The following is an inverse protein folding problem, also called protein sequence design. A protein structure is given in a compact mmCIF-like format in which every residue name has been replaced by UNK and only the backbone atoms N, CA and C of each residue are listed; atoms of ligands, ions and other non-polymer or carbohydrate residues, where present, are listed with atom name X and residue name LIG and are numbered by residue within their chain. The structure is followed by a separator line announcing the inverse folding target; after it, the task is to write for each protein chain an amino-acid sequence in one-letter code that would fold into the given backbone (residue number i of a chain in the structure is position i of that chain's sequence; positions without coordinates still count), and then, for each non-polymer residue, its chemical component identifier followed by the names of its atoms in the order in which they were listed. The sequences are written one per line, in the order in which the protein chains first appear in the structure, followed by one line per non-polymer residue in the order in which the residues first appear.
data_IF_980885300783
#
_entry.id   IF_980885300783
#
_cell.length_a   1.000
_cell.length_b   1.000
_cell.length_c   1.000
_cell.angle_alpha   90.00
_cell.angle_beta   90.00
_cell.angle_gamma   90.00
#
_symmetry.space_group_name_H-M   'P 1'
#
loop_
_entity.id
_entity.type
_entity.pdbx_description
1 polymer ?
#
# COMPACT_ATOMS: atom_id res chain seq x y z
N UNK A 1 -12.13 11.64 -36.41
CA UNK A 1 -12.23 11.47 -34.74
C UNK A 1 -11.72 10.18 -34.28
N UNK A 2 -10.88 10.56 -33.71
CA UNK A 2 -10.65 8.70 -32.60
C UNK A 2 -11.32 8.32 -32.20
N UNK A 3 -12.32 8.68 -31.65
CA UNK A 3 -13.37 8.13 -30.60
C UNK A 3 -14.33 6.76 -31.27
N UNK A 4 -14.18 6.76 -32.86
CA UNK A 4 -14.32 5.64 -33.24
C UNK A 4 -13.66 4.33 -33.45
N UNK A 5 -12.32 4.68 -33.00
CA UNK A 5 -11.54 3.19 -32.97
C UNK A 5 -11.04 2.87 -31.13
N UNK A 6 -11.52 4.32 -30.67
CA UNK A 6 -10.81 3.98 -29.28
C UNK A 6 -12.44 3.16 -28.62
N UNK A 7 -14.09 3.88 -29.07
CA UNK A 7 -14.57 2.51 -28.91
C UNK A 7 -14.98 1.28 -29.27
N UNK A 8 -14.57 1.26 -30.50
CA UNK A 8 -14.35 -0.09 -31.24
C UNK A 8 -13.27 -1.17 -29.99
N UNK A 9 -12.28 -0.37 -30.16
CA UNK A 9 -10.76 -1.12 -29.36
C UNK A 9 -11.73 -1.68 -27.70
N UNK A 10 -12.43 -0.56 -27.23
CA UNK A 10 -12.61 -0.41 -26.05
C UNK A 10 -13.49 -2.05 -25.82
N UNK A 11 -14.51 -1.75 -26.72
CA UNK A 11 -15.61 -2.97 -26.67
C UNK A 11 -14.89 -4.10 -26.81
N UNK A 12 -14.42 -4.25 -27.72
CA UNK A 12 -13.61 -6.06 -27.79
C UNK A 12 -12.81 -6.16 -26.92
N UNK A 13 -11.99 -5.28 -26.30
CA UNK A 13 -10.83 -5.86 -25.28
C UNK A 13 -11.97 -5.84 -24.19
N UNK A 14 -13.30 -5.51 -23.91
CA UNK A 14 -14.24 -5.27 -23.04
C UNK A 14 -14.84 -6.97 -22.41
N UNK A 15 -14.99 -7.32 -24.21
CA UNK A 15 -15.65 -8.84 -24.63
C UNK A 15 -14.83 -9.86 -24.39
N UNK A 16 -13.44 -9.81 -24.48
CA UNK A 16 -11.97 -10.26 -24.49
C UNK A 16 -12.08 -10.63 -23.23
N UNK A 17 -12.05 -9.43 -22.49
CA UNK A 17 -11.29 -9.55 -21.43
C UNK A 17 -9.91 -9.38 -21.47
N UNK A 18 -9.52 -8.42 -22.73
CA UNK A 18 -8.01 -8.24 -23.17
C UNK A 18 -7.79 -9.08 -23.60
N UNK A 19 -8.02 -10.47 -23.76
CA UNK A 19 -7.07 -11.74 -23.98
C UNK A 19 -6.45 -11.53 -25.24
N UNK A 20 -7.16 -10.83 -26.54
CA UNK A 20 -6.84 -10.47 -28.10
C UNK A 20 -5.94 -9.25 -27.70
N UNK A 21 -5.38 -8.34 -26.67
CA UNK A 21 -3.99 -8.00 -26.69
C UNK A 21 -2.67 -8.42 -26.46
N UNK A 22 -2.14 -7.56 -27.45
CA UNK A 22 -0.38 -8.56 -27.48
C UNK A 22 0.01 -7.71 -26.09
N UNK A 23 1.04 -8.93 -25.07
CA UNK A 23 1.72 -8.56 -24.04
C UNK A 23 3.19 -9.28 -24.40
N UNK A 24 4.46 -8.46 -23.58
CA UNK A 24 5.56 -8.47 -23.89
C UNK A 24 6.44 -10.02 -23.74
N UNK A 25 5.52 -10.52 -22.92
CA UNK A 25 5.95 -11.67 -22.10
C UNK A 25 4.75 -12.75 -22.14
N UNK A 26 5.26 -13.72 -22.16
CA UNK A 26 4.50 -15.45 -22.17
C UNK A 26 4.49 -15.76 -20.65
N UNK A 27 5.18 -15.67 -19.47
CA UNK A 27 4.84 -15.58 -18.26
C UNK A 27 3.27 -15.48 -17.40
N UNK A 28 3.19 -15.55 -15.94
CA UNK A 28 2.22 -15.30 -15.33
C UNK A 28 2.15 -14.11 -15.10
N UNK A 29 2.64 -12.60 -15.53
CA UNK A 29 2.72 -11.53 -16.02
C UNK A 29 1.69 -10.76 -16.76
N UNK A 30 1.89 -11.94 -18.16
CA UNK A 30 1.09 -12.00 -19.29
C UNK A 30 -0.23 -11.45 -19.01
N UNK A 31 -1.14 -11.78 -18.19
CA UNK A 31 -2.28 -11.01 -17.79
C UNK A 31 -2.78 -9.94 -17.50
N UNK A 32 -1.66 -9.27 -16.79
CA UNK A 32 -1.70 -7.98 -16.26
C UNK A 32 -1.03 -7.10 -17.58
N UNK A 33 0.07 -7.16 -18.04
CA UNK A 33 -0.17 -6.26 -19.57
C UNK A 33 -1.10 -6.32 -20.38
N UNK A 34 -2.20 -7.25 -20.37
CA UNK A 34 -3.77 -7.18 -21.74
C UNK A 34 -4.52 -6.51 -20.58
N UNK A 35 -4.59 -6.51 -19.27
CA UNK A 35 -5.68 -5.85 -18.55
C UNK A 35 -5.45 -4.47 -18.58
N UNK A 36 -4.17 -4.05 -18.44
CA UNK A 36 -3.55 -2.54 -18.51
C UNK A 36 -3.57 -1.77 -20.13
N UNK A 37 -3.52 -2.93 -20.93
CA UNK A 37 -4.21 -2.12 -22.42
C UNK A 37 -5.56 -2.26 -22.26
N UNK A 38 -6.38 -3.05 -21.98
CA UNK A 38 -7.82 -2.94 -21.60
C UNK A 38 -8.64 -1.73 -20.92
N UNK A 39 -7.32 -1.41 -20.06
CA UNK A 39 -8.08 -0.11 -18.63
C UNK A 39 -7.41 1.08 -19.80
N UNK A 40 -6.30 0.92 -20.55
CA UNK A 40 -5.64 2.25 -20.73
C UNK A 40 -6.68 2.78 -22.69
N UNK A 41 -7.45 1.43 -22.91
CA UNK A 41 -8.26 1.83 -23.90
C UNK A 41 -9.59 2.30 -23.56
N UNK A 42 -10.04 2.05 -22.16
CA UNK A 42 -11.06 2.89 -21.69
C UNK A 42 -11.04 3.74 -21.40
N UNK A 43 -9.72 4.50 -20.40
CA UNK A 43 -9.20 5.46 -20.20
C UNK A 43 -9.42 6.38 -21.01
N UNK A 44 -8.85 6.02 -22.51
CA UNK A 44 -8.47 6.85 -23.63
C UNK A 44 -10.46 7.36 -24.13
N UNK A 45 -11.12 6.28 -23.98
CA UNK A 45 -12.97 6.62 -24.65
C UNK A 45 -13.48 7.21 -23.29
N UNK A 46 -13.39 7.18 -22.05
CA UNK A 46 -13.65 7.91 -21.21
C UNK A 46 -13.78 9.71 -21.41
N UNK A 47 -12.30 9.43 -21.42
CA UNK A 47 -11.54 10.90 -21.54
C UNK A 47 -12.24 11.69 -22.94
N UNK A 48 -12.08 11.15 -23.90
CA UNK A 48 -12.84 11.49 -25.57
C UNK A 48 -14.00 11.82 -25.33
N UNK A 49 -14.63 10.87 -24.73
CA UNK A 49 -16.68 11.06 -24.56
C UNK A 49 -16.77 12.23 -23.61
N UNK A 50 -15.72 12.39 -22.18
CA UNK A 50 -15.78 13.54 -20.99
C UNK A 50 -15.58 14.75 -22.18
N UNK A 51 -14.59 14.87 -22.64
CA UNK A 51 -14.16 16.66 -23.33
C UNK A 51 -15.46 16.59 -24.61
N UNK A 52 -15.97 15.81 -25.00
CA UNK A 52 -17.15 15.81 -26.21
C UNK A 52 -18.09 16.40 -25.77
N UNK A 53 -18.96 15.88 -24.52
CA UNK A 53 -19.93 15.81 -23.90
C UNK A 53 -20.15 17.32 -23.02
N UNK A 54 -19.06 17.52 -22.49
CA UNK A 54 -18.86 18.16 -21.46
C UNK A 54 -18.00 19.41 -21.71
N UNK A 55 -17.09 18.90 -22.67
CA UNK A 55 -16.24 20.82 -23.12
C UNK A 55 -15.78 21.16 -22.17
N UNK A 56 -16.00 22.93 -22.35
CA UNK A 56 -15.12 23.66 -21.35
C UNK A 56 -15.64 23.42 -19.92
N UNK A 57 -16.97 22.69 -19.34
CA UNK A 57 -17.00 22.71 -18.11
C UNK A 57 -16.72 21.71 -17.46
N UNK A 58 -15.85 20.34 -18.24
CA UNK A 58 -14.94 19.52 -18.12
C UNK A 58 -14.28 20.22 -16.63
N UNK A 59 -13.48 21.13 -16.78
CA UNK A 59 -12.57 22.09 -15.75
C UNK A 59 -13.25 22.47 -14.75
N UNK A 60 -14.48 22.78 -14.52
CA UNK A 60 -15.53 22.99 -13.10
C UNK A 60 -15.65 21.76 -12.79
N UNK A 61 -15.91 20.67 -13.46
CA UNK A 61 -15.79 19.58 -13.13
C UNK A 61 -15.01 18.59 -12.43
N UNK A 62 -14.24 18.93 -11.07
CA UNK A 62 -13.64 18.76 -10.64
C UNK A 62 -13.41 17.20 -10.26
N UNK A 63 -14.70 16.50 -9.66
CA UNK A 63 -14.94 15.19 -9.43
C UNK A 63 -14.66 14.37 -10.47
N UNK A 64 -15.11 14.65 -11.48
CA UNK A 64 -15.04 13.67 -13.10
C UNK A 64 -13.50 13.68 -13.29
N UNK A 65 -13.04 14.67 -13.74
CA UNK A 65 -11.71 15.44 -13.62
C UNK A 65 -10.18 13.90 -12.71
N UNK A 66 -11.31 14.52 -11.11
CA UNK A 66 -9.94 13.24 -10.11
C UNK A 66 -10.10 12.25 -11.04
N UNK A 67 -11.79 11.27 -10.85
CA UNK A 67 -11.92 10.28 -11.35
C UNK A 67 -11.12 9.52 -12.72
N UNK A 68 -11.00 10.45 -13.75
CA UNK A 68 -10.17 10.26 -14.87
C UNK A 68 -8.63 10.04 -14.45
N UNK A 69 -8.15 11.41 -13.67
CA UNK A 69 -6.76 11.33 -13.19
C UNK A 69 -6.51 10.01 -11.87
N UNK A 70 -7.59 9.79 -11.38
CA UNK A 70 -7.73 8.16 -10.38
C UNK A 70 -7.36 7.17 -11.76
N UNK A 71 -7.71 6.76 -12.36
CA UNK A 71 -8.04 5.73 -13.42
C UNK A 71 -5.96 5.90 -13.94
N UNK A 72 -5.68 6.85 -14.59
CA UNK A 72 -4.65 7.03 -15.48
C UNK A 72 -3.67 6.82 -13.85
N UNK A 73 -3.55 7.09 -12.80
CA UNK A 73 -2.86 7.28 -11.88
C UNK A 73 -2.79 5.21 -11.58
N UNK A 74 -4.22 4.63 -11.22
CA UNK A 74 -3.59 3.56 -11.30
C UNK A 74 -3.31 2.42 -12.81
N UNK A 75 -3.75 2.92 -13.43
CA UNK A 75 -2.78 2.15 -14.70
C UNK A 75 -1.27 2.52 -15.14
N UNK A 76 -0.92 3.43 -14.80
CA UNK A 76 0.42 3.91 -14.70
C UNK A 76 1.18 3.22 -13.30
N UNK A 77 0.64 3.05 -11.98
CA UNK A 77 1.10 2.12 -11.35
C UNK A 77 1.40 1.08 -11.56
N UNK A 78 0.21 0.42 -12.22
CA UNK A 78 0.46 -1.26 -12.54
C UNK A 78 1.35 -1.30 -13.51
N UNK A 79 1.77 -0.57 -14.77
CA UNK A 79 2.77 -0.61 -15.83
C UNK A 79 4.23 -0.33 -14.76
N UNK A 80 4.18 0.61 -14.13
CA UNK A 80 5.50 0.47 -12.93
C UNK A 80 6.12 -1.07 -12.29
N UNK A 81 4.79 -1.21 -11.74
CA UNK A 81 5.10 -2.27 -10.84
C UNK A 81 5.69 -3.68 -11.97
N UNK A 82 4.83 -3.64 -13.16
CA UNK A 82 5.73 -4.62 -14.37
C UNK A 82 6.61 -4.47 -14.70
N UNK A 83 7.23 -2.80 -14.78
CA UNK A 83 8.17 -2.61 -15.21
C UNK A 83 9.29 -2.60 -14.11
N UNK A 84 9.47 -2.15 -13.30
CA UNK A 84 10.30 -2.24 -12.32
C UNK A 84 10.56 -3.91 -11.79
N UNK A 85 9.74 -4.92 -12.25
CA UNK A 85 10.08 -6.20 -12.15
C UNK A 85 10.97 -6.73 -13.09
N UNK A 86 10.28 -6.23 -14.37
CA UNK A 86 11.07 -6.31 -15.65
C UNK A 86 12.99 -6.04 -15.46
N UNK A 87 12.81 -4.52 -14.87
CA UNK A 87 14.17 -4.01 -15.48
C UNK A 87 15.21 -5.10 -14.01
N UNK A 88 14.59 -5.50 -13.12
CA UNK A 88 15.12 -6.25 -11.62
C UNK A 88 15.48 -7.38 -12.05
N UNK A 89 15.12 -7.93 -12.85
CA UNK A 89 15.34 -9.48 -13.38
C UNK A 89 14.38 -10.47 -13.09
N UNK A 90 13.33 -10.15 -12.85
CA UNK A 90 12.15 -10.94 -12.82
C UNK A 90 12.36 -11.65 -11.53
N UNK A 91 12.76 -11.40 -10.35
CA UNK A 91 13.25 -12.54 -9.15
C UNK A 91 11.57 -13.22 -8.93
N UNK A 92 11.57 -14.43 -9.07
CA UNK A 92 10.80 -15.31 -8.56
C UNK A 92 10.19 -14.78 -7.27
N UNK A 93 11.03 -14.41 -6.05
CA UNK A 93 10.44 -13.91 -4.93
C UNK A 93 9.48 -12.35 -4.81
N UNK A 94 9.58 -12.18 -5.74
CA UNK A 94 9.01 -10.43 -5.76
C UNK A 94 7.41 -10.73 -6.61
N UNK A 95 7.05 -12.20 -6.88
CA UNK A 95 6.27 -12.44 -7.59
C UNK A 95 4.80 -11.92 -6.43
N UNK A 96 4.79 -12.22 -5.31
CA UNK A 96 3.52 -11.86 -4.38
C UNK A 96 3.59 -10.37 -4.46
N UNK A 97 4.41 -9.58 -4.38
CA UNK A 97 4.33 -8.33 -4.41
C UNK A 97 3.95 -7.70 -5.68
N UNK A 98 4.31 -8.15 -6.87
CA UNK A 98 3.86 -8.15 -7.96
C UNK A 98 2.28 -7.97 -8.44
N UNK A 99 1.97 -9.17 -7.59
CA UNK A 99 0.84 -9.62 -8.15
C UNK A 99 -0.52 -8.85 -7.18
N UNK A 100 0.21 -8.45 -5.72
CA UNK A 100 -0.23 -7.82 -5.04
C UNK A 100 -0.93 -6.23 -5.39
N UNK A 101 0.58 -5.30 -5.99
CA UNK A 101 0.47 -4.21 -6.46
C UNK A 101 -0.53 -4.33 -7.83
N UNK A 102 -0.29 -4.74 -8.63
CA UNK A 102 -0.88 -5.03 -10.30
C UNK A 102 -2.55 -4.92 -9.74
N UNK A 103 -3.06 -6.31 -8.82
CA UNK A 103 -4.44 -6.80 -8.62
C UNK A 103 -5.42 -5.09 -8.06
N UNK A 104 -4.28 -4.83 -6.48
CA UNK A 104 -4.84 -3.73 -6.42
C UNK A 104 -4.65 -1.86 -7.22
N UNK A 105 -4.05 -2.16 -8.21
CA UNK A 105 -4.34 -1.10 -9.42
C UNK A 105 -5.31 -1.14 -10.05
N UNK A 106 -5.79 -2.41 -10.69
CA UNK A 106 -6.63 -3.06 -11.31
C UNK A 106 -8.26 -2.70 -10.90
N UNK A 107 -7.83 -3.27 -9.41
CA UNK A 107 -9.36 -3.42 -8.50
C UNK A 107 -9.68 -1.68 -8.72
N UNK A 108 -8.80 -0.73 -8.40
CA UNK A 108 -8.96 0.43 -8.23
C UNK A 108 -9.25 1.48 -9.35
N UNK A 109 -8.79 1.02 -10.14
CA UNK A 109 -8.92 1.62 -11.69
C UNK A 109 -10.48 1.69 -12.32
N UNK A 110 -10.55 0.13 -11.83
CA UNK A 110 -11.96 -0.71 -12.16
C UNK A 110 -13.32 0.33 -11.59
N UNK A 111 -12.95 0.50 -10.26
CA UNK A 111 -13.73 1.39 -9.38
C UNK A 111 -13.87 2.57 -9.49
N UNK A 112 -12.79 3.74 -9.53
CA UNK A 112 -12.56 5.04 -10.27
C UNK A 112 -13.70 4.89 -11.74
N UNK A 113 -13.51 4.03 -12.82
CA UNK A 113 -13.86 3.78 -13.99
C UNK A 113 -16.03 4.29 -13.74
N UNK A 114 -16.21 2.48 -12.41
CA UNK A 114 -17.60 2.89 -12.29
C UNK A 114 -18.20 4.25 -11.20
N UNK A 115 -17.74 4.63 -10.44
CA UNK A 115 -17.89 6.09 -10.15
C UNK A 115 -17.62 7.05 -10.90
N UNK A 116 -16.67 7.03 -11.96
CA UNK A 116 -17.47 7.75 -13.20
C UNK A 116 -18.80 8.05 -13.62
N UNK A 117 -18.88 6.85 -14.44
CA UNK A 117 -20.21 6.03 -14.46
C UNK A 117 -21.35 6.42 -14.62
N UNK A 118 -21.62 6.06 -13.04
CA UNK A 118 -22.45 5.99 -11.63
C UNK A 118 -22.29 8.02 -11.55
N UNK A 119 -21.42 8.72 -11.87
CA UNK A 119 -22.09 10.12 -11.87
C UNK A 119 -21.54 11.08 -12.53
N UNK A 120 -21.88 10.21 -13.55
CA UNK A 120 -21.42 11.38 -15.21
C UNK A 120 -22.83 12.27 -15.62
N UNK A 121 -23.08 13.37 -15.72
CA UNK A 121 -24.19 14.26 -16.06
C UNK A 121 -25.07 13.92 -16.95
N UNK A 122 -24.67 13.24 -18.24
CA UNK A 122 -25.95 12.75 -19.10
C UNK A 122 -26.03 11.02 -18.70
N UNK A 123 -26.86 10.95 -18.37
CA UNK A 123 -27.20 9.46 -17.78
C UNK A 123 -27.24 8.32 -19.44
N UNK A 124 -28.01 8.92 -20.70
CA UNK A 124 -27.90 8.13 -21.64
C UNK A 124 -26.47 7.82 -22.33
N UNK A 125 -25.63 8.45 -22.18
CA UNK A 125 -24.11 8.60 -22.44
C UNK A 125 -23.67 7.90 -21.47
N UNK A 126 -23.66 7.67 -20.35
CA UNK A 126 -23.21 6.93 -18.77
C UNK A 126 -23.39 5.54 -19.11
N UNK A 127 -24.86 5.31 -19.54
CA UNK A 127 -25.64 3.75 -19.74
C UNK A 127 -24.93 3.16 -21.29
N UNK A 128 -24.71 3.80 -22.45
CA UNK A 128 -24.12 3.72 -23.42
C UNK A 128 -22.52 3.35 -23.14
N UNK A 129 -21.96 3.94 -22.53
CA UNK A 129 -20.72 3.46 -21.98
C UNK A 129 -20.19 2.29 -20.95
N UNK A 130 -21.30 2.49 -20.48
CA UNK A 130 -21.37 0.79 -18.81
C UNK A 130 -21.39 0.34 -19.98
N UNK A 131 -22.18 -0.30 -20.84
CA UNK A 131 -22.21 -1.34 -22.11
C UNK A 131 -20.81 -1.78 -22.41
N UNK A 132 -20.16 -0.43 -23.04
CA UNK A 132 -18.85 -0.81 -23.97
C UNK A 132 -17.57 -1.10 -23.36
N UNK A 133 -17.81 -0.41 -22.01
CA UNK A 133 -16.62 -0.60 -21.06
C UNK A 133 -16.76 -1.92 -20.21
N UNK A 134 -17.94 -2.48 -19.63
CA UNK A 134 -18.71 -3.32 -18.71
C UNK A 134 -19.27 -4.79 -19.52
N UNK A 135 -19.27 -4.69 -20.64
CA UNK A 135 -20.29 -5.60 -21.44
C UNK A 135 -20.32 -6.87 -21.03
N UNK A 136 -19.57 -7.14 -19.84
CA UNK A 136 -19.26 -8.85 -19.16
C UNK A 136 -19.73 -8.48 -17.62
N UNK A 137 -19.15 -6.96 -17.41
CA UNK A 137 -19.28 -6.50 -15.90
C UNK A 137 -18.25 -6.71 -15.73
N UNK A 138 -17.67 -5.88 -13.83
CA UNK A 138 -17.05 -5.77 -13.48
C UNK A 138 -15.93 -7.46 -13.28
N UNK A 139 -15.15 -7.41 -13.14
CA UNK A 139 -14.11 -8.60 -13.37
C UNK A 139 -12.69 -8.53 -11.90
N UNK A 140 -12.12 -6.99 -11.66
CA UNK A 140 -11.54 -7.43 -10.59
C UNK A 140 -11.74 -7.15 -8.97
N UNK A 141 -10.95 -7.91 -8.65
CA UNK A 141 -10.99 -8.01 -7.08
C UNK A 141 -9.85 -7.64 -6.47
N UNK A 142 -10.01 -6.89 -5.43
CA UNK A 142 -8.98 -6.38 -4.24
C UNK A 142 -8.34 -8.07 -4.56
N UNK A 143 -6.84 -7.73 -3.76
CA UNK A 143 -6.17 -8.40 -3.47
C UNK A 143 -6.62 -9.15 -2.01
N UNK A 144 -6.53 -10.86 -2.26
CA UNK A 144 -6.98 -11.57 -1.35
C UNK A 144 -6.13 -11.42 0.09
N UNK A 145 -6.71 -11.87 0.84
CA UNK A 145 -6.08 -12.32 2.58
C UNK A 145 -4.84 -13.27 2.58
N UNK A 146 -4.74 -14.13 1.67
CA UNK A 146 -3.72 -15.03 1.41
C UNK A 146 -2.57 -14.31 0.82
N UNK A 147 -2.54 -14.02 -0.12
CA UNK A 147 -2.22 -12.85 -0.71
C UNK A 147 -1.01 -11.88 -0.30
N UNK A 148 -1.75 -10.97 0.84
CA UNK A 148 -1.83 -9.91 1.80
C UNK A 148 -0.77 -10.80 2.89
N UNK A 149 -0.90 -12.31 3.25
CA UNK A 149 -0.12 -12.26 4.65
C UNK A 149 1.57 -12.72 4.20
N UNK A 150 1.11 -13.36 1.98
CA UNK A 150 2.32 -13.45 1.67
C UNK A 150 3.20 -12.80 1.34
N UNK A 151 2.64 -11.08 1.29
CA UNK A 151 3.35 -9.90 1.16
C UNK A 151 3.64 -9.33 2.37
N UNK A 152 2.74 -9.39 3.75
CA UNK A 152 3.25 -8.83 4.41
C UNK A 152 4.63 -10.20 5.36
N UNK A 153 4.66 -11.15 5.14
CA UNK A 153 6.20 -12.19 5.51
C UNK A 153 7.08 -11.43 4.69
N UNK A 154 7.02 -11.20 3.25
CA UNK A 154 8.15 -11.08 3.04
C UNK A 154 9.13 -9.46 3.36
N UNK A 155 7.77 -8.52 3.67
CA UNK A 155 8.04 -7.54 4.49
C UNK A 155 8.65 -7.85 5.59
N UNK A 156 8.40 -8.28 6.29
CA UNK A 156 8.44 -8.41 7.76
C UNK A 156 9.70 -9.50 7.83
N UNK A 157 10.05 -9.80 7.09
CA UNK A 157 11.32 -10.82 6.95
C UNK A 157 12.89 -10.43 6.07
N UNK A 158 13.75 -10.05 6.76
CA UNK A 158 14.92 -9.62 6.11
C UNK A 158 15.43 -10.90 4.59
N UNK A 159 15.49 -10.22 3.92
CA UNK A 159 15.21 -10.80 2.63
C UNK A 159 15.74 -9.97 1.30
N UNK A 160 16.32 -10.94 0.06
CA UNK A 160 17.03 -9.51 -0.96
C UNK A 160 15.91 -9.19 -1.68
N UNK A 161 14.82 -9.32 -1.81
CA UNK A 161 13.47 -8.95 -2.31
C UNK A 161 12.92 -7.63 -1.40
N UNK A 162 13.10 -7.65 -0.13
CA UNK A 162 12.81 -6.79 1.17
C UNK A 162 13.58 -5.30 0.98
N UNK A 163 15.27 -5.87 0.84
CA UNK A 163 16.38 -4.99 0.60
C UNK A 163 16.08 -4.28 -1.36
N UNK A 164 15.86 -4.81 -1.77
CA UNK A 164 15.32 -4.44 -2.91
C UNK A 164 14.15 -3.25 -3.06
N UNK A 165 13.29 -3.39 -2.49
CA UNK A 165 12.21 -2.66 -2.66
C UNK A 165 12.81 -1.49 -1.89
N UNK A 166 13.11 -1.62 -0.46
CA UNK A 166 14.07 -0.84 0.19
C UNK A 166 14.79 0.06 -0.24
N UNK A 167 15.46 -0.12 -1.43
CA UNK A 167 16.62 1.07 -1.63
C UNK A 167 16.86 2.15 -1.61
N UNK A 168 17.46 2.87 -1.06
CA UNK A 168 17.59 4.25 -0.52
C UNK A 168 17.26 4.64 -0.18
N UNK A 169 16.02 4.08 1.36
CA UNK A 169 15.69 4.22 2.84
C UNK A 169 16.92 4.43 3.08
N UNK A 170 16.68 5.62 4.34
CA UNK A 170 18.02 5.78 5.07
C UNK A 170 17.61 5.09 6.51
N UNK A 171 18.41 4.11 6.62
CA UNK A 171 18.10 3.11 7.86
C UNK A 171 19.07 2.95 9.10
N UNK A 172 19.97 3.89 8.86
CA UNK A 172 20.81 4.21 10.45
C UNK A 172 20.19 4.50 11.59
N UNK A 173 20.10 3.68 12.54
CA UNK A 173 19.84 3.99 13.81
C UNK A 173 20.10 5.34 14.51
N UNK A 174 19.19 6.18 14.74
CA UNK A 174 19.38 6.99 15.67
C UNK A 174 18.37 8.20 16.50
N UNK A 175 18.57 8.89 17.16
CA UNK A 175 17.16 9.17 18.36
C UNK A 175 16.57 10.21 16.92
N UNK A 176 17.01 10.58 16.11
CA UNK A 176 16.21 11.10 14.91
C UNK A 176 15.59 10.45 13.69
N UNK A 177 16.01 9.39 13.86
CA UNK A 177 15.64 8.30 12.69
C UNK A 177 14.30 7.47 12.98
N UNK A 178 13.29 8.01 13.53
CA UNK A 178 12.44 6.34 13.58
C UNK A 178 12.05 5.41 12.77
N UNK A 179 12.81 5.68 11.48
CA UNK A 179 12.30 4.43 10.35
C UNK A 179 14.11 3.48 10.71
N UNK A 180 14.84 4.03 10.75
CA UNK A 180 15.87 3.15 11.55
C UNK A 180 15.72 2.81 13.35
N UNK A 181 15.01 3.70 13.57
CA UNK A 181 15.02 2.48 15.01
C UNK A 181 13.94 1.44 15.15
N UNK A 182 13.00 1.63 14.02
CA UNK A 182 11.84 0.56 13.73
C UNK A 182 12.28 -0.75 12.71
N UNK A 183 13.57 -0.35 12.17
CA UNK A 183 14.65 -1.44 11.44
C UNK A 183 15.10 -2.11 12.24
N UNK A 184 15.92 -1.45 13.49
CA UNK A 184 16.80 -2.07 14.51
C UNK A 184 15.64 -2.78 15.41
N UNK A 185 14.75 -2.34 15.96
CA UNK A 185 13.75 -3.31 16.48
C UNK A 185 13.01 -4.50 16.15
N UNK A 186 12.92 -4.58 14.69
CA UNK A 186 11.98 -5.27 13.74
C UNK A 186 13.86 -6.47 13.90
N UNK A 187 14.89 -6.04 13.64
CA UNK A 187 15.73 -7.36 13.74
C UNK A 187 16.36 -7.77 14.95
N UNK A 188 16.13 -6.89 15.93
CA UNK A 188 16.32 -7.10 17.50
C UNK A 188 15.35 -8.49 17.66
N UNK A 189 13.75 -8.36 17.31
CA UNK A 189 12.85 -8.92 17.90
C UNK A 189 13.05 -10.23 16.74
N UNK A 190 13.55 -10.83 15.68
CA UNK A 190 13.62 -11.15 15.18
C UNK A 190 14.58 -12.43 15.27
N UNK A 191 15.74 -11.90 16.22
CA UNK A 191 16.54 -12.48 16.63
C UNK A 191 16.23 -13.45 17.92
N UNK A 192 15.26 -12.67 18.70
CA UNK A 192 15.11 -12.98 20.08
C UNK A 192 14.42 -14.30 19.99
N UNK A 193 13.36 -13.76 19.22
CA UNK A 193 11.67 -15.05 18.56
C UNK A 193 12.20 -16.45 18.99
N UNK A 194 13.66 -17.06 18.37
CA UNK A 194 13.85 -18.43 18.42
C UNK A 194 13.83 -18.94 19.69
N UNK A 195 14.55 -18.06 20.18
CA UNK A 195 15.11 -18.06 22.12
C UNK A 195 13.86 -18.27 22.75
N UNK A 196 12.94 -17.16 22.41
CA UNK A 196 11.49 -16.84 22.95
C UNK A 196 10.73 -18.00 22.73
N UNK A 197 10.73 -18.72 21.30
CA UNK A 197 9.56 -20.20 21.50
C UNK A 197 10.39 -20.97 22.12
N UNK A 198 11.96 -21.40 22.41
CA UNK A 198 12.35 -22.47 22.74
C UNK A 198 11.87 -22.15 24.14
N UNK A 199 12.23 -21.39 24.98
CA UNK A 199 11.44 -20.82 26.17
C UNK A 199 10.10 -21.48 26.65
N UNK A 200 8.83 -20.98 25.46
CA UNK A 200 7.59 -21.48 26.08
C UNK A 200 7.78 -22.61 25.69
N UNK A 201 8.46 -23.44 24.73
CA UNK A 201 8.33 -25.02 24.62
C UNK A 201 9.08 -25.85 25.59
N UNK A 202 10.05 -25.39 26.61
CA UNK A 202 10.60 -26.11 27.59
C UNK A 202 9.54 -26.14 28.36
N UNK A 203 9.22 -24.40 29.17
CA UNK A 203 8.27 -24.52 30.09
C UNK A 203 6.73 -24.80 29.79
N UNK A 204 6.24 -25.20 28.44
CA UNK A 204 4.78 -26.35 27.86
C UNK A 204 3.78 -25.11 28.26
N UNK A 205 4.52 -23.78 28.45
CA UNK A 205 3.26 -22.79 28.23
C UNK A 205 3.38 -21.40 27.35
N UNK A 206 2.29 -21.18 26.29
CA UNK A 206 2.61 -19.87 25.57
C UNK A 206 2.47 -18.73 25.96
N UNK A 207 3.61 -18.13 26.47
CA UNK A 207 4.01 -16.99 26.94
C UNK A 207 3.89 -15.26 25.85
N UNK A 208 3.40 -14.88 25.65
CA UNK A 208 3.42 -13.15 25.35
C UNK A 208 4.58 -12.37 25.30
N UNK A 209 4.97 -12.37 24.08
CA UNK A 209 6.04 -11.90 23.35
C UNK A 209 6.57 -10.53 24.35
N UNK A 210 6.40 -10.09 25.09
CA UNK A 210 6.11 -8.82 26.62
C UNK A 210 7.38 -9.34 27.38
N UNK A 211 7.61 -8.23 28.12
CA UNK A 211 8.45 -8.00 29.21
C UNK A 211 9.64 -9.69 29.14
N UNK A 212 10.42 -9.29 27.81
CA UNK A 212 11.11 -9.99 27.25
C UNK A 212 12.52 -9.71 28.55
N UNK A 213 13.00 -8.94 29.31
CA UNK A 213 14.04 -8.63 30.26
C UNK A 213 13.13 -9.43 31.32
N UNK A 214 12.27 -9.32 31.94
CA UNK A 214 12.17 -10.45 33.32
C UNK A 214 12.07 -11.50 32.49
N UNK A 215 11.50 -11.98 31.64
CA UNK A 215 11.96 -13.76 31.42
C UNK A 215 13.27 -13.73 31.21
N UNK A 216 13.92 -13.20 30.41
CA UNK A 216 15.56 -13.52 30.45
C UNK A 216 16.48 -13.75 31.45
N UNK A 217 16.06 -12.97 33.00
CA UNK A 217 16.48 -12.99 34.14
C UNK A 217 15.55 -14.84 34.42
N UNK A 218 14.49 -14.80 34.26
CA UNK A 218 14.34 -15.60 34.99
C UNK A 218 14.26 -17.54 34.33
N UNK A 219 14.88 -17.07 33.17
CA UNK A 219 15.11 -18.09 32.04
C UNK A 219 16.45 -18.49 32.60
N UNK A 220 16.92 -17.49 32.41
CA UNK A 220 19.10 -17.71 32.80
C UNK A 220 18.99 -17.72 34.35
N UNK A 221 18.44 -17.48 35.23
CA UNK A 221 18.21 -18.17 36.87
C UNK A 221 17.86 -19.78 36.51
N UNK A 222 17.33 -20.22 35.95
CA UNK A 222 16.45 -21.24 35.54
C UNK A 222 17.52 -22.54 34.32
N UNK A 223 18.49 -21.85 34.11
CA UNK A 223 19.80 -22.91 33.41
C UNK A 223 18.69 -23.09 32.35
N UNK A 224 17.66 -22.67 31.19
CA UNK A 224 17.15 -22.25 30.10
C UNK A 224 17.84 -21.82 28.83
N UNK A 225 18.83 -21.05 29.44
CA UNK A 225 19.45 -19.98 28.23
C UNK A 225 20.98 -19.53 29.20
N UNK A 226 21.93 -19.27 27.94
CA UNK A 226 22.96 -18.61 28.47
C UNK A 226 22.93 -17.54 28.71
N UNK A 227 24.53 -16.56 28.76
CA UNK A 227 24.32 -15.23 29.46
C UNK A 227 23.80 -14.60 27.53
N UNK A 228 24.22 -14.73 26.85
CA UNK A 228 24.36 -14.08 25.04
C UNK A 228 23.13 -14.20 24.85
N UNK A 229 22.04 -14.95 25.07
CA UNK A 229 20.71 -15.41 25.41
C UNK A 229 20.13 -14.63 25.38
N UNK A 230 20.22 -14.17 27.06
CA UNK A 230 20.01 -13.22 27.82
C UNK A 230 19.59 -11.66 27.43
N UNK A 231 21.08 -11.14 26.94
CA UNK A 231 21.17 -9.96 26.34
C UNK A 231 20.61 -9.93 25.06
N UNK A 232 20.53 -10.84 23.97
CA UNK A 232 19.34 -10.94 23.14
C UNK A 232 18.16 -10.60 23.16
N UNK A 233 17.05 -11.41 24.04
CA UNK A 233 16.10 -11.00 24.48
C UNK A 233 15.60 -9.86 25.38
N UNK A 234 17.48 -9.12 26.24
CA UNK A 234 17.02 -7.88 26.85
C UNK A 234 16.94 -6.80 25.70
N UNK A 235 17.57 -6.74 24.81
CA UNK A 235 18.02 -5.66 23.53
C UNK A 235 16.71 -5.53 23.02
N UNK A 236 16.13 -6.97 22.44
CA UNK A 236 14.84 -7.24 21.82
C UNK A 236 13.77 -6.49 22.84
N UNK A 237 13.33 -6.40 23.96
CA UNK A 237 12.57 -5.76 24.97
C UNK A 237 12.75 -3.45 24.74
N UNK A 238 13.96 -3.63 24.86
CA UNK A 238 14.66 -1.92 25.02
C UNK A 238 14.32 -1.79 23.65
N UNK A 239 14.41 -2.56 22.36
CA UNK A 239 14.43 -1.98 21.28
C UNK A 239 12.88 -1.62 20.78
N UNK A 240 12.06 -2.55 21.26
CA UNK A 240 10.65 -2.83 21.13
C UNK A 240 9.88 -1.60 21.60
N UNK A 241 10.42 -1.57 22.96
CA UNK A 241 9.80 -0.34 23.75
C UNK A 241 10.08 0.81 23.11
N UNK A 242 11.29 1.08 22.96
CA UNK A 242 11.49 1.97 22.31
C UNK A 242 10.73 2.82 21.16
N UNK A 243 10.49 1.66 20.26
CA UNK A 243 9.66 1.79 19.01
C UNK A 243 8.07 2.04 19.06
N UNK A 244 7.45 1.48 20.21
CA UNK A 244 6.36 1.81 20.38
C UNK A 244 5.79 2.01 21.91
N UNK A 245 6.51 2.68 22.82
CA UNK A 245 5.90 4.05 23.51
C UNK A 245 5.87 5.52 23.34
N UNK A 246 4.98 5.85 23.57
CA UNK A 246 4.34 7.00 22.94
C UNK A 246 4.60 7.85 24.65
N UNK A 247 4.14 8.92 24.35
CA UNK A 247 4.80 10.26 25.52
C UNK A 247 3.64 9.85 26.55
N UNK A 248 4.27 10.11 27.76
CA UNK A 248 3.65 9.64 28.77
C UNK A 248 3.76 11.01 29.62
N UNK A 249 2.58 11.47 29.72
CA UNK A 249 2.03 12.55 30.59
C UNK A 249 1.68 12.24 31.95
N UNK A 250 2.26 12.83 33.27
CA UNK A 250 1.65 13.19 34.53
C UNK A 250 0.57 13.81 34.39
N UNK A 251 -0.80 13.14 35.40
CA UNK A 251 -1.84 14.08 35.45
C UNK A 251 -2.10 15.26 35.41
N UNK A 252 -0.63 16.21 36.31
CA UNK A 252 -0.30 17.34 36.41
C UNK A 252 -0.19 18.16 35.05
N UNK A 253 0.40 17.43 34.47
CA UNK A 253 1.13 18.19 32.77
C UNK A 253 -0.16 18.01 31.52
N UNK A 254 -0.86 17.37 31.91
CA UNK A 254 -2.40 17.09 31.15
C UNK A 254 -3.43 18.44 31.61
N UNK A 255 -3.44 18.55 33.26
CA UNK A 255 -4.06 19.60 33.67
C UNK A 255 -4.21 21.13 32.76
N UNK A 256 -5.12 21.22 32.21
CA UNK A 256 -5.30 22.67 30.74
C UNK A 256 -4.32 23.91 32.03
N UNK A 257 -3.89 24.35 31.24
CA UNK A 257 -3.28 25.51 31.98
C UNK A 257 -4.64 26.37 31.62
N UNK A 258 -5.02 27.36 32.84
CA UNK A 258 -6.44 28.31 32.11
C UNK A 258 -5.15 29.02 31.16
N UNK A 259 -5.88 29.28 30.04
CA UNK A 259 -5.29 29.84 28.68
C UNK A 259 -6.02 31.61 29.71
N UNK A 260 -4.54 32.23 29.71
CA UNK A 260 -4.30 33.74 29.82
C UNK A 260 -5.62 34.22 29.07
N UNK A 261 -6.14 35.02 29.33
CA UNK A 261 -7.16 36.20 28.34
C UNK A 261 -5.96 36.87 27.29
N UNK A 262 -6.09 36.69 26.56
CA UNK A 262 -5.14 37.35 25.31
C UNK A 262 -5.93 38.81 25.73
N UNK A 263 -4.54 39.54 25.71
CA UNK A 263 -4.98 41.14 26.43
C UNK A 263 -4.64 41.81 24.76
N UNK A 264 -6.36 42.27 25.14
CA UNK A 264 -7.26 42.72 23.68
C UNK A 264 -6.16 44.09 23.19
N UNK A 265 -5.39 43.57 22.03
CA UNK A 265 -4.49 44.61 20.90
C UNK A 265 -5.47 46.25 20.78
N UNK A 266 -4.84 46.87 21.50
CA UNK A 266 -5.66 48.25 21.26
C UNK A 266 -5.26 48.67 19.78
N UNK A 267 -6.38 48.88 19.49
CA UNK A 267 -6.57 49.45 17.56
C UNK A 267 -5.98 50.90 17.88
N UNK A 268 -4.92 51.24 17.06
CA UNK A 268 -4.39 52.09 17.02
C UNK A 268 -5.43 53.29 16.60
N UNK A 269 -5.70 54.49 17.41
CA UNK A 269 -6.36 55.53 17.44
C UNK A 269 -5.93 56.19 16.03
N UNK A 270 -6.73 56.18 15.17
CA UNK A 270 -6.40 57.15 13.93
C UNK A 270 -6.04 58.56 14.39
N UNK A 271 -4.97 58.88 13.54
CA UNK A 271 -4.82 60.90 13.77
C UNK A 271 -5.41 61.31 12.60
#
# INVERSE_FOLDING_TARGET
FPTRRSSDLSFWLGLTRGLTSSAPTSDSTKRYYQHINRLSANLALLSDVSMAVLGGSLKRRERISARLGDILSQVFLASAVLKRYDDEGRHEMDLPLVHWGVQDALYQAEQAMDDLLSNFPNRVVAGLLRVVIFPTGRHYLAPSDKLDHQVAKILQTPCATRSRIGRGQYLTPSEHNPVGLLEEALLDVIAADPIHQRICKELGKNLPFTRLDALAKEALAGGLINQDEAEILTKAETSRLRSINVDDFEPEELATQPVKPQEKVRKPQAA
#
